data_IF_263576702065
#
_entry.id   IF_263576702065
#
_cell.length_a   1.000
_cell.length_b   1.000
_cell.length_c   1.000
_cell.angle_alpha   90.00
_cell.angle_beta   90.00
_cell.angle_gamma   90.00
#
_symmetry.space_group_name_H-M   'P 1'
#
loop_
_entity.id
_entity.type
_entity.pdbx_description
1 polymer ?
#
# COMPACT_ATOMS: atom_id res chain seq x y z
N UNK A 1 -21.85 24.98 -9.80
CA UNK A 1 -22.22 24.16 -8.78
C UNK A 1 -22.89 22.98 -9.03
N UNK A 2 -22.01 21.86 -9.41
CA UNK A 2 -22.67 20.18 -9.95
C UNK A 2 -23.13 19.78 -8.45
N UNK A 3 -24.69 19.47 -8.60
CA UNK A 3 -25.04 19.10 -7.54
C UNK A 3 -24.72 17.95 -6.43
N UNK A 4 -24.70 17.35 -4.96
CA UNK A 4 -24.13 16.48 -4.84
C UNK A 4 -25.26 15.13 -5.62
N UNK A 5 -24.10 13.96 -5.79
CA UNK A 5 -24.50 12.79 -6.13
C UNK A 5 -24.24 11.83 -5.64
N UNK A 6 -25.58 11.48 -4.53
CA UNK A 6 -25.05 10.27 -3.16
C UNK A 6 -25.00 9.45 -3.87
N UNK A 7 -25.36 8.69 -5.10
CA UNK A 7 -25.25 7.51 -5.27
C UNK A 7 -23.63 7.24 -6.26
N UNK A 8 -22.97 8.23 -6.51
CA UNK A 8 -21.82 8.67 -7.31
C UNK A 8 -20.75 8.55 -6.02
N UNK A 9 -20.87 9.10 -5.32
CA UNK A 9 -20.14 9.34 -4.13
C UNK A 9 -20.15 7.57 -3.19
N UNK A 10 -21.47 7.37 -2.89
CA UNK A 10 -21.73 5.53 -2.51
C UNK A 10 -20.97 4.58 -3.19
N UNK A 11 -20.44 4.58 -4.31
CA UNK A 11 -20.10 4.16 -5.06
C UNK A 11 -18.55 4.56 -5.35
N UNK A 12 -18.17 5.63 -5.40
CA UNK A 12 -16.49 6.20 -5.30
C UNK A 12 -16.09 5.45 -3.71
N UNK A 13 -17.42 5.58 -2.68
CA UNK A 13 -16.60 4.70 -1.22
C UNK A 13 -16.50 3.40 -1.21
N UNK A 14 -17.48 2.59 -1.78
CA UNK A 14 -17.68 1.36 -1.88
C UNK A 14 -16.21 0.60 -2.80
N UNK A 15 -15.77 1.71 -3.59
CA UNK A 15 -14.45 1.13 -4.30
C UNK A 15 -13.27 1.35 -3.39
N UNK A 16 -13.23 2.52 -2.78
CA UNK A 16 -12.28 2.53 -1.73
C UNK A 16 -12.12 1.82 -0.34
N UNK A 17 -12.93 1.29 0.01
CA UNK A 17 -13.82 0.31 1.17
C UNK A 17 -12.91 -0.98 0.12
N UNK A 18 -13.36 -1.30 -0.47
CA UNK A 18 -13.10 -2.62 -1.34
C UNK A 18 -11.48 -2.54 -1.76
N UNK A 19 -10.70 -1.96 -2.05
CA UNK A 19 -9.30 -1.21 -2.40
C UNK A 19 -9.05 -1.86 -1.04
N UNK A 20 -9.17 -0.64 0.13
CA UNK A 20 -8.48 -1.16 1.65
C UNK A 20 -8.97 -2.71 2.27
N UNK A 21 -9.93 -3.11 1.81
CA UNK A 21 -9.79 -4.50 2.64
C UNK A 21 -8.98 -5.55 1.76
N UNK A 22 -9.05 -5.90 0.04
CA UNK A 22 -8.01 -6.55 -0.89
C UNK A 22 -6.17 -6.10 -0.22
N UNK A 23 -5.88 -4.27 0.40
CA UNK A 23 -4.62 -4.68 0.79
C UNK A 23 -4.50 -5.12 1.57
N UNK A 24 -5.27 -4.49 2.92
CA UNK A 24 -4.63 -5.39 4.05
C UNK A 24 -4.84 -6.98 3.64
N UNK A 25 -5.64 -7.49 3.53
CA UNK A 25 -5.97 -8.78 3.06
C UNK A 25 -4.15 -9.05 2.71
N UNK A 26 -3.96 -8.94 1.68
CA UNK A 26 -2.36 -8.66 0.57
C UNK A 26 -1.23 -8.55 1.82
N UNK A 27 -1.84 -7.22 2.75
CA UNK A 27 -0.19 -7.49 3.45
C UNK A 27 -0.75 -8.22 4.85
N UNK A 28 -1.23 -9.14 5.10
CA UNK A 28 -1.39 -9.77 6.28
C UNK A 28 -1.04 -11.03 5.74
N UNK A 29 -0.88 -11.57 4.40
CA UNK A 29 -0.16 -12.69 4.07
C UNK A 29 1.39 -12.87 4.12
N UNK A 30 1.95 -11.38 3.04
CA UNK A 30 3.23 -11.14 3.02
C UNK A 30 3.68 -9.53 2.98
N UNK A 31 3.76 -9.04 4.36
CA UNK A 31 3.47 -7.35 4.34
C UNK A 31 5.31 -7.18 3.38
N UNK A 32 6.02 -7.66 3.86
CA UNK A 32 7.41 -6.92 3.21
C UNK A 32 7.62 -7.73 1.72
N UNK A 33 6.59 -8.70 1.03
CA UNK A 33 7.08 -8.74 -0.12
C UNK A 33 5.97 -8.30 -1.36
N UNK A 34 4.76 -8.09 -0.47
CA UNK A 34 3.96 -7.32 -1.43
C UNK A 34 3.82 -5.92 -0.99
N UNK A 35 4.34 -5.42 0.18
CA UNK A 35 4.89 -3.44 0.16
C UNK A 35 5.18 -2.80 -1.30
N UNK A 36 6.15 -3.42 -1.97
CA UNK A 36 6.67 -2.87 -3.12
C UNK A 36 5.59 -2.63 -4.55
N UNK A 37 4.83 -3.86 -4.47
CA UNK A 37 3.77 -3.91 -5.64
C UNK A 37 2.38 -2.94 -4.44
N UNK A 38 2.11 -2.78 -3.71
CA UNK A 38 0.79 -2.09 -3.15
C UNK A 38 1.07 -0.71 -3.13
N UNK A 39 2.71 -0.27 -3.17
CA UNK A 39 2.63 0.88 -2.92
C UNK A 39 2.73 1.42 -4.77
N UNK A 40 2.92 0.75 -5.67
CA UNK A 40 2.45 1.36 -6.95
C UNK A 40 0.88 0.68 -7.48
N UNK A 41 0.66 0.13 -7.42
CA UNK A 41 -1.23 0.50 -7.15
C UNK A 41 -1.60 1.69 -6.25
N UNK A 42 -1.10 2.06 -5.72
CA UNK A 42 -1.53 3.31 -4.50
C UNK A 42 -1.09 3.98 -5.43
N UNK A 43 -0.03 4.58 -6.01
CA UNK A 43 0.73 6.04 -6.72
C UNK A 43 -0.43 5.78 -8.26
N UNK A 44 -0.51 5.08 -8.70
CA UNK A 44 -1.46 4.64 -9.74
C UNK A 44 -3.08 5.37 -9.66
N UNK A 45 -3.14 5.37 -8.49
CA UNK A 45 -5.13 5.53 -7.95
C UNK A 45 -5.02 7.49 -8.50
N UNK A 46 -6.20 7.29 -8.86
CA UNK A 46 -6.81 9.02 -9.16
C UNK A 46 -8.05 9.26 -8.35
N UNK A 47 -8.09 10.20 -7.87
CA UNK A 47 -9.44 11.11 -7.35
C UNK A 47 -10.33 10.82 -8.56
N UNK A 48 -11.69 10.27 -7.98
CA UNK A 48 -12.94 10.65 -8.91
C UNK A 48 -12.86 12.10 -9.00
N UNK A 49 -13.64 12.56 -10.55
CA UNK A 49 -13.56 13.59 -10.59
C UNK A 49 -15.12 13.91 -10.86
N UNK A 50 -15.41 15.32 -10.91
CA UNK A 50 -17.37 15.36 -11.31
C UNK A 50 -18.15 14.62 -10.26
N UNK A 51 -17.75 14.14 -8.66
CA UNK A 51 -18.85 14.11 -7.93
C UNK A 51 -19.38 14.75 -6.89
N UNK A 52 -19.39 16.08 -7.47
CA UNK A 52 -19.36 17.53 -6.76
C UNK A 52 -19.21 17.38 -5.30
N UNK A 53 -19.59 18.10 -4.79
CA UNK A 53 -19.61 18.10 -3.06
C UNK A 53 -19.96 16.92 -2.05
N UNK A 54 -19.36 16.65 -1.33
CA UNK A 54 -19.65 15.46 -0.70
C UNK A 54 -21.12 15.69 0.08
N UNK A 55 -21.86 14.41 0.00
CA UNK A 55 -23.25 14.69 0.60
C UNK A 55 -23.28 14.62 2.31
N UNK A 56 -23.74 15.53 3.34
CA UNK A 56 -23.54 15.42 4.44
C UNK A 56 -23.89 13.87 5.12
N UNK A 57 -24.55 13.13 4.82
CA UNK A 57 -25.37 12.32 5.18
C UNK A 57 -24.35 10.94 4.89
N UNK A 58 -23.03 11.02 3.94
CA UNK A 58 -22.25 10.20 3.76
C UNK A 58 -20.73 10.34 4.55
N UNK A 59 -20.94 11.91 5.25
CA UNK A 59 -19.56 12.42 5.89
C UNK A 59 -18.51 11.46 7.07
N UNK A 60 -19.66 10.79 7.92
CA UNK A 60 -19.14 9.71 8.61
C UNK A 60 -18.30 8.80 8.27
N UNK A 61 -19.22 8.37 7.15
CA UNK A 61 -18.27 7.08 6.20
C UNK A 61 -17.24 7.60 5.62
N UNK A 62 -17.32 8.35 4.84
CA UNK A 62 -15.79 9.14 4.34
C UNK A 62 -14.54 9.55 5.41
N UNK A 63 -15.09 9.69 6.83
CA UNK A 63 -14.42 10.02 7.47
C UNK A 63 -13.58 9.07 7.88
N UNK A 64 -14.47 7.42 8.08
CA UNK A 64 -14.13 6.65 8.58
C UNK A 64 -13.24 5.80 7.60
N UNK A 65 -13.76 5.78 6.38
CA UNK A 65 -13.01 5.53 5.15
C UNK A 65 -11.50 6.33 5.34
N UNK A 66 -11.21 7.25 5.75
CA UNK A 66 -10.09 8.20 5.42
C UNK A 66 -9.16 7.74 6.36
N UNK A 67 -10.00 7.20 8.08
CA UNK A 67 -8.91 6.63 9.14
C UNK A 67 -8.58 5.70 8.90
N UNK A 68 -9.46 4.40 7.93
CA UNK A 68 -9.04 3.13 7.52
C UNK A 68 -7.20 2.85 6.49
N UNK A 69 -7.78 4.35 5.49
CA UNK A 69 -6.84 4.71 4.41
C UNK A 69 -5.55 5.17 5.80
N UNK A 70 -5.52 5.67 6.21
CA UNK A 70 -4.26 6.43 7.26
C UNK A 70 -3.75 5.48 8.14
N UNK A 71 -4.24 4.22 8.27
CA UNK A 71 -3.79 2.95 9.18
C UNK A 71 -3.65 2.15 8.14
N UNK A 72 -3.88 1.77 7.01
CA UNK A 72 -3.28 0.88 5.76
C UNK A 72 -2.07 1.68 5.50
N UNK A 73 -1.77 2.93 5.53
CA UNK A 73 -0.44 3.57 4.86
C UNK A 73 0.46 3.80 6.07
N UNK A 74 0.25 3.62 7.31
CA UNK A 74 1.33 3.34 8.32
C UNK A 74 2.12 2.39 8.22
N UNK A 75 0.59 1.17 7.95
CA UNK A 75 1.41 -0.79 7.72
C UNK A 75 2.30 -0.79 6.59
N UNK A 76 1.70 0.27 5.44
CA UNK A 76 2.58 -0.05 4.32
C UNK A 76 3.87 0.74 4.48
N UNK A 77 4.14 1.81 5.27
CA UNK A 77 5.49 2.18 5.60
C UNK A 77 6.19 1.58 6.64
N UNK A 78 5.97 0.99 7.50
CA UNK A 78 6.52 0.03 8.10
C UNK A 78 6.96 -1.32 7.36
N UNK A 79 6.12 -1.89 6.68
CA UNK A 79 6.90 -2.85 5.99
C UNK A 79 8.01 -2.48 5.03
N UNK A 80 7.49 -0.91 4.23
CA UNK A 80 8.40 -1.02 3.28
C UNK A 80 9.90 -0.87 4.01
N UNK A 81 9.73 -0.20 5.32
CA UNK A 81 11.20 0.18 6.14
C UNK A 81 11.74 -0.92 6.07
N UNK A 82 11.07 -2.32 6.92
CA UNK A 82 12.13 -3.40 7.37
C UNK A 82 12.26 -3.85 6.16
N UNK A 83 11.80 -4.19 4.72
CA UNK A 83 12.30 -4.39 3.31
C UNK A 83 13.53 -3.73 3.56
N UNK A 84 14.03 -2.22 3.26
CA UNK A 84 14.84 -1.33 3.06
C UNK A 84 16.23 -1.71 4.38
N UNK A 85 16.17 -1.59 5.39
CA UNK A 85 16.79 -2.12 6.47
C UNK A 85 17.17 -3.86 5.93
N UNK A 86 16.72 -4.65 6.10
CA UNK A 86 16.91 -5.75 5.24
C UNK A 86 18.13 -5.98 4.12
N UNK A 87 17.73 -5.39 3.20
CA UNK A 87 18.24 -5.02 1.79
C UNK A 87 19.99 -4.45 2.16
N UNK A 88 19.80 -3.60 2.73
CA UNK A 88 21.47 -2.87 3.19
C UNK A 88 22.03 -3.64 4.12
N UNK A 89 21.49 -4.54 5.01
CA UNK A 89 22.54 -5.50 5.54
C UNK A 89 22.99 -6.91 4.75
N UNK A 90 21.93 -7.31 3.88
CA UNK A 90 22.20 -8.04 2.71
C UNK A 90 23.19 -7.79 1.80
N UNK A 91 23.78 -6.35 1.74
CA UNK A 91 24.38 -5.97 0.44
C UNK A 91 25.52 -5.55 1.39
N UNK A 92 25.29 -5.20 2.87
CA UNK A 92 26.83 -4.88 3.40
C UNK A 92 27.57 -6.39 3.79
N UNK A 93 26.46 -7.09 3.58
CA UNK A 93 27.28 -9.00 4.06
C UNK A 93 27.74 -9.41 2.66
N UNK A 94 27.09 -9.13 1.71
CA UNK A 94 27.93 -9.78 -0.10
C UNK A 94 29.34 -8.93 -0.17
N UNK A 95 29.94 -8.24 0.88
CA UNK A 95 31.70 -8.15 0.49
C UNK A 95 32.21 -8.70 1.47
N UNK A 96 31.92 -9.88 1.90
CA UNK A 96 32.88 -11.14 2.23
C UNK A 96 33.05 -12.08 1.51
N UNK A 97 34.05 -12.72 0.96
CA UNK A 97 34.24 -14.02 0.32
C UNK A 97 33.79 -14.15 -1.05
N UNK A 98 34.65 -13.96 -2.28
CA UNK A 98 35.05 -14.41 -3.11
C UNK A 98 34.86 -15.80 -2.68
N UNK A 99 34.37 -16.95 -3.59
CA UNK A 99 34.69 -18.66 -3.20
C UNK A 99 35.97 -18.73 -3.77
N UNK A 100 36.78 -18.81 -3.39
CA UNK A 100 37.84 -19.12 -3.47
C UNK A 100 37.99 -20.88 -3.88
N UNK A 101 37.79 -21.42 -4.75
CA UNK A 101 37.91 -22.71 -5.29
C UNK A 101 39.28 -23.08 -5.15
N UNK A 102 39.68 -23.83 -4.00
CA UNK A 102 40.69 -24.56 -4.11
C UNK A 102 40.53 -25.89 -5.12
N UNK A 103 41.39 -25.26 -6.24
CA UNK A 103 41.72 -26.83 -7.16
C UNK A 103 42.01 -27.57 -6.00
N UNK A 104 41.48 -28.87 -5.80
CA UNK A 104 41.85 -30.03 -5.71
C UNK A 104 42.39 -31.18 -6.77
N UNK A 105 43.58 -30.42 -7.02
CA UNK A 105 44.63 -31.49 -7.69
C UNK A 105 45.99 -31.52 -6.76
N UNK A 106 45.93 -33.04 -6.44
CA UNK A 106 46.41 -34.32 -7.11
C UNK A 106 47.88 -34.84 -6.85
#
# INVERSE_FOLDING_TARGET
>A
MTSPDIDAWARALDVLEADLVETNAMLDVSPDAIAPMVLRRATAWRVPQGLGPLPAELSERAKDVLAAQRATAARLARALNVTRVRSRVLDEGTDRSKPVYLDAEG
#
